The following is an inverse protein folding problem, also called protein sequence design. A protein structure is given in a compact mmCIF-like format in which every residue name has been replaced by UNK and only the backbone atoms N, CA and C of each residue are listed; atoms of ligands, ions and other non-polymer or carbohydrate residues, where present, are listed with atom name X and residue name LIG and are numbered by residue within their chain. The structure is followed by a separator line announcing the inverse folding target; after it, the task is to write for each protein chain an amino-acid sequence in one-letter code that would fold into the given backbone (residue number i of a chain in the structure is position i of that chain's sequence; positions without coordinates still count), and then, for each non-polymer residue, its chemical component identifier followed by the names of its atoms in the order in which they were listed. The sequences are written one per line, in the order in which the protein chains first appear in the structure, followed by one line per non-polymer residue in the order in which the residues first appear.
data_IF_782369301884
#
_entry.id   IF_782369301884
#
_cell.length_a   1.000
_cell.length_b   1.000
_cell.length_c   1.000
_cell.angle_alpha   90.00
_cell.angle_beta   90.00
_cell.angle_gamma   90.00
#
_symmetry.space_group_name_H-M   'P 1'
#
loop_
_entity.id
_entity.type
_entity.pdbx_description
1 polymer ?
#
# COMPACT_ATOMS: atom_id res chain seq x y z
N UNK A 1 -11.06 -22.38 -11.81
CA UNK A 1 -11.79 -21.20 -11.66
C UNK A 1 -10.80 -20.34 -10.07
N UNK A 2 -10.21 -19.69 -10.33
CA UNK A 2 -9.45 -19.27 -8.96
C UNK A 2 -10.18 -17.87 -8.24
N UNK A 3 -11.68 -18.44 -7.74
CA UNK A 3 -12.07 -16.95 -7.20
C UNK A 3 -12.07 -16.91 -5.49
N UNK A 4 -10.18 -16.13 -5.66
CA UNK A 4 -9.77 -15.95 -4.52
C UNK A 4 -10.42 -15.18 -4.16
N UNK A 5 -11.50 -13.52 -5.08
CA UNK A 5 -12.18 -12.62 -4.94
C UNK A 5 -13.34 -12.09 -4.10
N UNK A 6 -13.05 -12.46 -3.05
CA UNK A 6 -14.64 -12.41 -1.80
C UNK A 6 -13.90 -11.02 -1.16
N UNK A 7 -14.82 -9.98 -1.36
CA UNK A 7 -14.73 -9.17 -0.76
C UNK A 7 -14.43 -8.94 0.71
N UNK A 8 -13.43 -8.40 1.41
CA UNK A 8 -12.94 -8.48 2.51
C UNK A 8 -12.21 -6.69 2.95
N UNK A 9 -12.93 -6.15 3.35
CA UNK A 9 -12.60 -4.81 3.62
C UNK A 9 -11.68 -4.66 4.31
N UNK A 10 -10.78 -4.25 3.78
CA UNK A 10 -9.44 -4.20 4.88
C UNK A 10 -8.89 -3.08 3.99
N UNK A 11 -9.17 -2.14 4.67
CA UNK A 11 -8.82 -0.47 4.69
C UNK A 11 -7.58 0.13 4.49
N UNK A 12 -6.53 -0.08 3.20
CA UNK A 12 -5.01 0.36 3.41
C UNK A 12 -5.10 1.53 4.55
N UNK A 13 -3.92 1.13 5.22
CA UNK A 13 -4.09 2.27 6.39
C UNK A 13 -3.80 3.97 5.91
N UNK A 14 -3.98 3.69 4.63
CA UNK A 14 -2.70 5.45 4.27
C UNK A 14 -4.33 5.43 3.27
N UNK A 15 -5.30 6.37 3.58
CA UNK A 15 -6.73 6.38 2.61
C UNK A 15 -6.54 7.73 1.68
N UNK A 16 -4.79 8.02 1.55
CA UNK A 16 -3.99 9.20 0.46
C UNK A 16 -3.69 8.28 -0.54
N UNK A 17 -3.18 6.48 -0.40
CA UNK A 17 -2.35 6.04 -0.95
C UNK A 17 -3.57 5.02 -1.66
N UNK A 18 -3.36 5.08 -2.70
CA UNK A 18 -5.16 4.28 -3.14
C UNK A 18 -5.75 3.40 -2.08
N UNK A 19 -6.83 3.13 -2.42
CA UNK A 19 -7.78 2.02 -1.66
C UNK A 19 -7.83 0.62 -2.44
N UNK A 20 -7.07 0.93 -3.50
CA UNK A 20 -7.03 -0.67 -4.00
C UNK A 20 -6.04 -1.76 -3.20
N UNK A 21 -7.09 -2.60 -2.85
CA UNK A 21 -5.97 -3.73 -2.29
C UNK A 21 -6.61 -5.09 -3.35
N UNK A 22 -5.27 -6.35 -3.08
CA UNK A 22 -5.49 -7.45 -3.84
C UNK A 22 -5.38 -8.46 -2.88
N UNK A 23 -6.00 -9.63 -2.69
CA UNK A 23 -6.00 -10.85 -2.75
C UNK A 23 -4.72 -11.48 -3.30
N UNK A 24 -4.17 -11.65 -2.28
CA UNK A 24 -2.76 -13.02 -2.70
C UNK A 24 -3.13 -14.11 -3.04
N UNK A 25 -2.57 -15.19 -3.20
CA UNK A 25 -3.15 -16.65 -2.99
C UNK A 25 -3.31 -17.22 -1.74
N UNK A 26 -1.80 -16.70 -0.74
CA UNK A 26 -2.27 -16.93 0.89
C UNK A 26 -3.00 -16.25 1.54
N UNK A 27 -4.08 -15.50 1.20
CA UNK A 27 -5.51 -15.24 1.78
C UNK A 27 -5.26 -13.62 2.31
N UNK A 28 -4.04 -13.23 2.07
CA UNK A 28 -3.66 -11.70 2.26
C UNK A 28 -4.02 -10.92 1.52
N UNK A 29 -4.33 -9.53 2.32
CA UNK A 29 -4.71 -8.61 1.00
C UNK A 29 -3.45 -7.43 1.22
N UNK A 30 -2.90 -7.37 0.18
CA UNK A 30 -1.86 -6.93 0.10
C UNK A 30 -3.10 -5.30 -0.39
N UNK A 31 -1.97 -3.81 -0.34
CA UNK A 31 -2.40 -2.66 -1.06
C UNK A 31 -1.81 -2.20 -2.45
N UNK A 32 -1.70 -2.18 -3.40
CA UNK A 32 -1.42 -1.01 -4.38
C UNK A 32 -0.61 0.04 -4.14
N UNK A 33 0.14 -0.23 -3.76
CA UNK A 33 1.36 0.91 -3.09
C UNK A 33 2.08 1.65 -4.14
N UNK A 34 1.26 2.78 -4.15
CA UNK A 34 2.11 4.22 -5.01
C UNK A 34 3.43 5.08 -4.50
N UNK A 35 3.62 5.74 -4.83
CA UNK A 35 4.55 6.99 -4.25
C UNK A 35 5.67 6.46 -3.52
N UNK A 36 6.76 5.35 -3.94
CA UNK A 36 7.48 4.59 -3.98
C UNK A 36 7.69 3.85 -2.76
N UNK A 37 6.19 3.72 -2.11
CA UNK A 37 6.26 2.80 -1.31
C UNK A 37 5.98 1.77 -1.18
N UNK A 38 5.68 0.26 -0.32
CA UNK A 38 5.66 -1.15 -0.09
C UNK A 38 5.46 -1.80 1.17
N UNK A 39 5.16 -2.72 1.20
CA UNK A 39 4.51 -3.42 2.24
C UNK A 39 3.21 -3.78 2.25
N UNK A 40 2.32 -4.44 2.89
CA UNK A 40 0.94 -5.10 3.06
C UNK A 40 -0.06 -3.91 2.88
N UNK A 41 0.09 -2.72 3.78
CA UNK A 41 -0.57 -1.32 4.39
C UNK A 41 0.26 -0.25 3.59
N UNK A 42 1.63 -0.75 2.87
CA UNK A 42 2.42 0.71 2.24
C UNK A 42 3.47 1.58 3.49
N UNK A 43 3.53 0.92 4.71
CA UNK A 43 4.12 1.06 5.73
C UNK A 43 5.84 1.11 5.40
N UNK A 44 6.37 0.99 4.50
CA UNK A 44 7.63 0.67 4.04
C UNK A 44 8.21 1.62 2.97
N UNK A 45 9.35 2.48 2.61
CA UNK A 45 9.76 2.69 1.33
C UNK A 45 9.90 1.29 0.34
N UNK A 46 10.02 1.06 -0.95
CA UNK A 46 10.80 0.15 -1.73
C UNK A 46 12.07 0.41 -1.75
N UNK A 47 12.89 -0.37 -2.05
CA UNK A 47 14.14 -0.59 -1.79
C UNK A 47 14.55 0.03 -3.31
N UNK A 48 16.02 1.32 -2.59
CA UNK A 48 16.78 2.04 -3.46
C UNK A 48 15.30 3.63 -3.29
N UNK A 49 14.95 3.43 -2.31
CA UNK A 49 14.20 4.93 -2.56
C UNK A 49 14.33 5.29 -0.76
N UNK A 50 15.20 5.45 -0.62
CA UNK A 50 15.85 5.71 1.41
C UNK A 50 16.47 7.16 1.24
N UNK A 51 16.27 8.24 0.29
CA UNK A 51 16.56 9.25 0.16
C UNK A 51 16.27 10.09 1.65
N UNK A 52 14.85 9.82 2.09
CA UNK A 52 14.07 10.47 3.30
C UNK A 52 13.55 9.60 3.98
N UNK A 53 13.18 9.44 4.84
CA UNK A 53 12.49 8.63 6.13
C UNK A 53 11.01 8.77 5.54
N UNK A 54 10.31 7.59 5.19
CA UNK A 54 8.75 7.33 5.34
C UNK A 54 8.08 7.92 6.54
N UNK A 55 7.05 8.51 5.55
CA UNK A 55 6.03 9.46 5.97
C UNK A 55 4.72 9.16 5.90
N UNK A 56 3.34 9.05 6.48
CA UNK A 56 2.67 8.79 5.79
C UNK A 56 1.86 9.80 5.24
N UNK A 57 1.20 9.60 3.80
CA UNK A 57 0.22 10.81 3.32
C UNK A 57 -0.77 11.52 3.97
N UNK A 58 -0.70 12.24 3.31
CA UNK A 58 -1.48 13.72 4.43
C UNK A 58 -2.72 14.25 3.35
N UNK A 59 -3.71 15.28 3.38
CA UNK A 59 -4.35 15.46 2.30
C UNK A 59 -3.72 16.44 1.57
N UNK A 60 -2.37 17.19 2.42
CA UNK A 60 -1.69 18.24 1.74
C UNK A 60 0.01 17.71 1.24
N UNK A 61 0.47 16.67 1.62
CA UNK A 61 1.72 16.01 1.11
C UNK A 61 1.51 14.47 0.78
N UNK A 62 1.89 14.22 -0.53
CA UNK A 62 1.95 12.47 -0.75
C UNK A 62 3.00 11.62 0.28
N UNK A 63 4.00 12.54 0.23
CA UNK A 63 5.25 11.79 1.63
C UNK A 63 5.71 11.09 0.78
N UNK A 64 5.86 10.98 -1.00
CA UNK A 64 6.20 9.91 -1.53
C UNK A 64 8.11 9.72 -1.13
N UNK A 65 8.10 8.09 -1.01
CA UNK A 65 9.65 7.76 -0.82
C UNK A 65 10.61 8.03 -2.09
N UNK A 66 11.96 8.71 -1.65
CA UNK A 66 12.80 9.24 -2.93
C UNK A 66 13.61 8.21 -2.68
#
# INVERSE_FOLDING_TARGET
MLLCTRFSSSVCASRIHQRVSTKRCDGRLVCDCKHNTAGDECERCKDFHYDRPWARATQRDANECV
#
